data_IF_864644620763
#
_entry.id   IF_864644620763
#
_cell.length_a   1.000
_cell.length_b   1.000
_cell.length_c   1.000
_cell.angle_alpha   90.00
_cell.angle_beta   90.00
_cell.angle_gamma   90.00
#
_symmetry.space_group_name_H-M   'P 1'
#
loop_
_entity.id
_entity.type
_entity.pdbx_description
1 polymer ?
#
# COMPACT_ATOMS: atom_id res chain seq x y z
N UNK A 1 4.80 -21.80 -5.27
CA UNK A 1 4.47 -23.21 -5.72
C UNK A 1 4.87 -23.62 -6.75
N UNK A 2 4.17 -25.11 -7.13
CA UNK A 2 4.43 -25.81 -8.22
C UNK A 2 4.50 -25.31 -9.27
N UNK A 3 5.84 -24.98 -9.88
CA UNK A 3 5.33 -25.16 -11.42
C UNK A 3 4.12 -25.59 -11.94
N UNK A 4 3.46 -24.66 -13.10
CA UNK A 4 2.32 -24.76 -13.95
C UNK A 4 1.12 -24.84 -12.75
N UNK A 5 1.18 -24.40 -11.28
CA UNK A 5 0.24 -24.53 -10.52
C UNK A 5 -1.17 -23.47 -11.34
N UNK A 6 -2.40 -23.98 -11.71
CA UNK A 6 -3.25 -23.03 -12.17
C UNK A 6 -3.61 -22.10 -10.81
N UNK A 7 -3.56 -20.21 -11.60
CA UNK A 7 -4.02 -19.64 -10.88
C UNK A 7 -4.79 -18.68 -11.44
N UNK A 8 -5.21 -18.69 -12.60
CA UNK A 8 -6.16 -17.67 -13.03
C UNK A 8 -7.30 -18.82 -14.35
N UNK A 9 -8.07 -18.69 -14.37
CA UNK A 9 -8.92 -19.72 -15.52
C UNK A 9 -9.35 -18.37 -16.20
N UNK A 10 -9.66 -17.78 -17.52
CA UNK A 10 -9.88 -16.90 -18.12
C UNK A 10 -11.32 -16.63 -18.23
N UNK A 11 -12.15 -16.02 -17.98
CA UNK A 11 -13.33 -15.83 -18.20
C UNK A 11 -14.02 -15.97 -19.84
N UNK A 12 -12.99 -15.19 -20.62
CA UNK A 12 -13.19 -14.94 -22.22
C UNK A 12 -13.10 -16.11 -22.59
N UNK A 13 -11.70 -17.03 -22.37
CA UNK A 13 -11.37 -18.02 -22.84
C UNK A 13 -11.78 -19.20 -22.36
N UNK A 14 -12.16 -19.70 -21.05
CA UNK A 14 -12.05 -20.82 -20.38
C UNK A 14 -10.52 -21.53 -20.13
N UNK A 15 -9.59 -20.57 -20.11
CA UNK A 15 -8.29 -21.45 -20.19
C UNK A 15 -7.47 -21.00 -19.31
N UNK A 16 -6.71 -21.65 -18.54
CA UNK A 16 -5.90 -21.87 -16.99
C UNK A 16 -4.59 -21.07 -17.54
N UNK A 17 -3.70 -20.18 -16.45
CA UNK A 17 -3.13 -19.98 -16.51
C UNK A 17 -1.98 -19.71 -15.31
N UNK A 18 -1.32 -19.28 -15.00
CA UNK A 18 -0.24 -19.26 -13.89
C UNK A 18 0.20 -18.02 -13.87
N UNK A 19 -0.41 -17.05 -13.29
CA UNK A 19 -0.04 -15.72 -13.07
C UNK A 19 0.25 -14.77 -11.96
N UNK A 20 -0.50 -15.61 -10.97
CA UNK A 20 -0.41 -15.35 -9.19
C UNK A 20 1.10 -15.65 -9.17
N UNK A 21 1.93 -15.38 -8.37
CA UNK A 21 3.08 -15.86 -7.76
C UNK A 21 3.65 -15.40 -6.47
N UNK A 22 4.06 -15.55 -5.68
CA UNK A 22 4.54 -15.15 -3.90
C UNK A 22 6.05 -16.10 -4.09
N UNK A 23 6.31 -14.88 -4.13
CA UNK A 23 8.38 -15.17 -3.91
C UNK A 23 8.56 -15.28 -1.91
N UNK A 24 9.45 -15.50 -1.83
CA UNK A 24 10.21 -15.48 -0.78
C UNK A 24 11.72 -15.18 -1.10
N UNK A 25 12.36 -14.24 -0.13
CA UNK A 25 13.77 -14.66 -0.06
C UNK A 25 14.49 -15.75 -0.01
N UNK A 26 15.72 -16.04 0.11
CA UNK A 26 16.61 -17.23 0.07
C UNK A 26 16.53 -17.57 1.89
N UNK A 27 16.73 -16.70 2.59
CA UNK A 27 16.75 -16.44 3.95
C UNK A 27 15.39 -17.11 4.60
N UNK A 28 14.53 -16.95 3.65
CA UNK A 28 12.76 -17.63 4.44
C UNK A 28 12.62 -18.88 4.15
N UNK A 29 13.36 -19.29 2.64
CA UNK A 29 12.52 -20.69 2.24
C UNK A 29 12.65 -21.87 2.56
N UNK A 30 13.74 -22.06 3.95
CA UNK A 30 13.28 -23.14 4.81
C UNK A 30 12.10 -23.07 5.99
N UNK A 31 11.69 -21.59 6.18
CA UNK A 31 10.65 -21.35 6.91
C UNK A 31 9.70 -21.59 6.36
N UNK A 32 9.30 -21.63 4.97
CA UNK A 32 7.93 -22.34 4.38
C UNK A 32 7.38 -23.24 4.69
N UNK A 33 6.43 -23.40 4.81
CA UNK A 33 5.64 -24.79 5.65
C UNK A 33 5.00 -25.32 4.20
N UNK A 34 3.96 -23.75 3.68
CA UNK A 34 2.83 -24.58 2.39
C UNK A 34 3.16 -23.29 1.00
N UNK A 35 2.84 -23.62 0.13
CA UNK A 35 2.03 -22.50 -0.85
C UNK A 35 1.44 -23.54 -2.02
N UNK A 36 0.12 -23.13 -1.83
CA UNK A 36 -1.03 -23.94 -2.80
C UNK A 36 -2.18 -22.66 -3.32
N UNK A 37 -2.90 -23.27 -3.80
CA UNK A 37 -3.89 -22.31 -4.32
C UNK A 37 -5.52 -23.01 -3.59
N UNK A 38 -6.22 -21.91 -3.09
CA UNK A 38 -7.54 -22.08 -2.83
C UNK A 38 -8.83 -21.33 -3.55
N UNK A 39 -10.29 -21.68 -3.46
CA UNK A 39 -11.10 -21.80 -4.19
C UNK A 39 -11.46 -20.02 -4.18
N UNK A 40 -11.37 -19.12 -4.96
CA UNK A 40 -11.40 -17.62 -4.69
C UNK A 40 -12.99 -17.25 -4.69
N UNK A 41 -13.79 -18.23 -4.26
CA UNK A 41 -15.07 -17.91 -3.79
C UNK A 41 -15.94 -16.67 -5.17
N UNK A 42 -15.86 -16.92 -6.28
CA UNK A 42 -16.55 -16.36 -7.50
C UNK A 42 -15.81 -15.33 -7.98
N UNK A 43 -14.71 -15.07 -8.01
CA UNK A 43 -13.50 -14.75 -8.67
C UNK A 43 -12.62 -15.76 -9.99
N UNK A 44 -12.26 -14.93 -11.22
CA UNK A 44 -11.85 -15.87 -12.23
C UNK A 44 -10.49 -16.60 -11.85
N UNK A 45 -9.84 -15.50 -10.70
CA UNK A 45 -8.53 -15.93 -10.17
C UNK A 45 -8.71 -17.25 -9.11
N UNK A 46 -7.61 -17.88 -8.62
CA UNK A 46 -7.16 -18.98 -7.64
C UNK A 46 -6.70 -18.23 -6.49
N UNK A 47 -7.10 -18.19 -5.15
CA UNK A 47 -6.27 -17.60 -3.98
C UNK A 47 -4.88 -18.04 -3.55
N UNK A 48 -3.85 -17.69 -3.89
CA UNK A 48 -2.02 -17.94 -3.32
C UNK A 48 -2.28 -17.89 -2.01
N UNK A 49 -2.57 -19.08 -1.26
CA UNK A 49 -1.71 -19.12 0.21
C UNK A 49 -0.50 -19.56 0.16
N UNK A 50 0.09 -18.96 1.05
CA UNK A 50 1.95 -19.06 1.46
C UNK A 50 2.10 -19.11 2.62
N UNK A 51 2.24 -20.15 4.01
CA UNK A 51 2.20 -19.85 4.78
C UNK A 51 3.96 -19.95 5.52
N UNK A 52 4.46 -19.52 6.43
CA UNK A 52 5.82 -19.20 6.49
C UNK A 52 5.59 -19.19 8.16
N UNK A 53 6.72 -20.00 8.86
CA UNK A 53 6.64 -20.64 10.13
C UNK A 53 8.10 -19.50 10.65
N UNK A 54 7.69 -17.99 10.92
CA UNK A 54 8.43 -17.05 11.48
C UNK A 54 8.57 -16.61 12.47
N UNK A 55 9.79 -16.38 13.37
CA UNK A 55 9.20 -15.72 15.41
C UNK A 55 8.84 -14.47 14.72
N UNK A 56 7.74 -14.29 14.38
CA UNK A 56 7.22 -12.73 14.76
C UNK A 56 7.02 -12.47 16.12
N UNK A 57 7.37 -11.34 16.68
CA UNK A 57 7.36 -10.32 17.49
C UNK A 57 6.51 -9.92 17.01
N UNK A 58 5.09 -10.19 17.92
CA UNK A 58 3.27 -9.57 17.16
C UNK A 58 3.73 -7.89 17.69
N UNK A 59 4.00 -7.30 16.66
CA UNK A 59 4.19 -5.57 16.98
C UNK A 59 2.43 -5.39 17.29
N UNK A 60 2.61 -4.23 18.13
CA UNK A 60 1.65 -4.06 18.42
C UNK A 60 0.67 -3.21 17.56
N UNK A 61 -0.47 -3.02 17.51
CA UNK A 61 -1.16 -2.51 16.21
C UNK A 61 -0.62 -1.05 16.19
N UNK A 62 -0.13 -1.02 15.07
CA UNK A 62 0.89 0.14 14.30
C UNK A 62 -0.17 0.82 14.01
N UNK A 63 0.43 2.25 14.57
CA UNK A 63 -0.35 3.61 13.95
C UNK A 63 -0.09 3.69 12.30
N UNK A 64 -1.26 3.40 11.78
CA UNK A 64 -1.44 3.63 10.26
C UNK A 64 -2.14 4.79 9.58
N UNK A 65 -1.54 5.67 8.61
CA UNK A 65 -2.06 6.47 7.86
C UNK A 65 -3.43 6.49 7.43
N UNK A 66 -4.33 7.45 8.66
CA UNK A 66 -5.47 7.50 7.90
C UNK A 66 -6.38 8.33 6.86
N UNK A 67 -5.81 7.75 5.67
CA UNK A 67 -6.17 8.11 4.26
C UNK A 67 -7.53 8.88 4.00
N UNK A 68 -8.65 8.20 4.89
CA UNK A 68 -10.29 8.53 4.65
C UNK A 68 -9.89 9.63 5.38
N UNK A 69 -9.57 9.86 6.18
CA UNK A 69 -9.50 11.51 7.68
C UNK A 69 -8.79 11.85 6.65
N UNK A 70 -7.77 11.80 5.54
CA UNK A 70 -6.92 13.07 5.28
C UNK A 70 -7.63 14.16 4.61
N UNK A 71 -6.92 15.36 5.22
CA UNK A 71 -7.08 16.48 4.55
C UNK A 71 -6.60 16.57 3.45
N UNK A 72 -7.01 16.60 2.09
CA UNK A 72 -6.80 16.27 0.93
C UNK A 72 -6.46 17.60 0.27
N UNK A 73 -7.44 18.88 0.58
CA UNK A 73 -7.29 20.21 0.45
C UNK A 73 -5.99 20.98 0.92
N UNK A 74 -5.97 20.64 2.27
CA UNK A 74 -4.69 21.34 2.54
C UNK A 74 -3.30 20.31 2.11
N UNK A 75 -3.33 19.24 1.74
CA UNK A 75 -2.48 18.37 1.04
C UNK A 75 -2.37 18.87 -0.21
N UNK A 76 -3.73 19.84 -0.95
CA UNK A 76 -2.92 20.17 -2.28
C UNK A 76 -2.46 21.76 -2.19
N UNK A 77 -2.96 22.29 -1.39
CA UNK A 77 -2.25 23.81 -1.15
C UNK A 77 -0.82 23.33 -0.76
N UNK A 78 -0.40 22.69 0.10
CA UNK A 78 0.97 22.35 0.34
C UNK A 78 1.63 22.20 -0.60
N UNK A 79 1.23 21.14 -1.43
CA UNK A 79 1.86 20.74 -3.24
C UNK A 79 1.91 21.94 -3.74
N UNK A 80 0.98 22.58 -4.05
CA UNK A 80 1.25 23.87 -5.04
C UNK A 80 1.88 24.92 -4.71
N UNK A 81 2.15 25.52 -3.31
CA UNK A 81 2.72 25.94 -2.68
C UNK A 81 4.50 25.22 -3.16
N UNK A 82 4.63 24.36 -2.56
CA UNK A 82 5.86 23.99 -3.01
C UNK A 82 6.12 23.80 -4.25
N UNK A 83 5.56 23.88 -5.52
CA UNK A 83 5.88 23.57 -6.69
C UNK A 83 6.28 24.83 -7.27
N UNK A 84 5.36 26.19 -6.33
CA UNK A 84 5.78 27.23 -6.85
C UNK A 84 6.74 28.33 -5.84
N UNK A 85 7.58 27.45 -5.31
CA UNK A 85 8.59 27.84 -4.76
C UNK A 85 9.78 27.58 -5.49
N UNK A 86 11.00 29.06 -5.46
CA UNK A 86 12.08 28.94 -6.24
C UNK A 86 12.99 27.61 -5.83
N UNK A 87 12.58 27.28 -5.16
CA UNK A 87 13.81 26.13 -4.90
C UNK A 87 13.73 24.85 -5.64
N UNK A 88 12.81 24.53 -6.94
CA UNK A 88 13.01 23.68 -7.63
C UNK A 88 13.64 24.60 -9.02
N UNK A 89 14.26 23.98 -9.60
CA UNK A 89 15.05 24.37 -11.00
C UNK A 89 14.10 24.52 -12.04
N UNK A 90 14.22 25.50 -12.79
CA UNK A 90 13.64 25.85 -14.08
C UNK A 90 13.97 24.51 -15.05
N UNK A 91 15.80 24.79 -15.10
CA UNK A 91 15.53 23.43 -15.46
C UNK A 91 17.05 22.64 -15.20
N UNK A 92 17.13 21.27 -15.31
CA UNK A 92 18.27 20.21 -14.55
C UNK A 92 19.14 20.36 -15.85
N UNK A 93 20.51 20.50 -15.31
CA UNK A 93 21.54 20.93 -16.42
C UNK A 93 22.71 19.87 -15.62
N UNK A 94 22.48 18.82 -14.84
CA UNK A 94 23.19 17.97 -13.96
C UNK A 94 22.43 16.94 -13.52
N UNK A 95 23.46 15.66 -13.80
CA UNK A 95 22.47 14.60 -12.66
C UNK A 95 22.59 14.87 -11.14
N UNK A 96 23.45 15.98 -10.32
CA UNK A 96 23.63 15.87 -9.38
C UNK A 96 21.94 16.84 -8.77
N UNK A 97 22.09 17.60 -9.63
CA UNK A 97 20.61 18.52 -9.94
C UNK A 97 19.39 17.88 -9.99
N UNK A 98 19.72 16.90 -11.15
CA UNK A 98 18.12 15.70 -10.97
C UNK A 98 18.04 14.67 -9.62
N UNK A 99 19.18 14.73 -9.08
CA UNK A 99 19.07 13.58 -8.06
C UNK A 99 18.75 14.68 -6.44
N UNK A 100 19.00 15.58 -6.50
CA UNK A 100 18.72 16.76 -5.30
C UNK A 100 17.16 17.29 -5.65
N UNK A 101 16.97 17.39 -6.81
CA UNK A 101 15.24 17.46 -7.01
C UNK A 101 14.41 16.82 -7.12
N UNK A 102 14.89 15.63 -7.25
CA UNK A 102 13.91 13.93 -7.15
C UNK A 102 13.99 14.12 -5.79
N UNK A 103 14.75 14.56 -4.80
CA UNK A 103 14.67 14.25 -3.08
C UNK A 103 13.88 14.75 -2.76
N UNK A 104 14.12 16.61 -2.72
CA UNK A 104 13.09 17.54 -2.66
C UNK A 104 11.64 17.15 -2.70
N UNK A 105 11.71 17.03 -3.96
CA UNK A 105 10.15 16.76 -4.44
C UNK A 105 9.56 15.39 -3.56
N UNK A 106 10.51 14.46 -4.02
CA UNK A 106 9.87 13.53 -2.83
C UNK A 106 10.20 13.59 -1.16
N UNK A 107 10.55 14.19 -0.56
CA UNK A 107 10.69 14.43 0.71
C UNK A 107 9.42 15.03 0.74
N UNK A 108 9.44 16.31 0.37
CA UNK A 108 8.17 17.82 0.47
C UNK A 108 6.61 16.98 0.31
N UNK A 109 6.40 16.06 -0.80
CA UNK A 109 5.32 15.39 -0.92
C UNK A 109 5.09 14.67 0.09
N UNK A 110 5.75 13.77 0.65
CA UNK A 110 5.83 12.44 1.93
C UNK A 110 5.46 13.56 2.88
N UNK A 111 5.73 14.47 3.14
CA UNK A 111 5.80 15.37 4.32
C UNK A 111 4.94 15.73 4.07
N UNK A 112 4.16 16.56 3.21
CA UNK A 112 2.78 16.92 3.22
C UNK A 112 1.62 15.98 3.54
N UNK A 113 1.97 15.26 2.55
CA UNK A 113 1.04 13.93 3.23
C UNK A 113 0.80 13.57 4.75
N UNK A 114 2.30 13.42 5.14
CA UNK A 114 2.05 13.03 6.77
C UNK A 114 1.37 13.98 7.51
N UNK A 115 1.65 15.54 7.15
CA UNK A 115 0.70 16.41 7.52
C UNK A 115 -0.47 16.06 7.37
N UNK A 116 -1.14 16.12 6.83
CA UNK A 116 -2.39 16.43 6.01
C UNK A 116 -3.41 14.92 6.85
N UNK A 117 -2.47 13.46 7.08
CA UNK A 117 -3.18 12.57 7.21
C UNK A 117 -2.83 12.46 8.56
N UNK A 118 -4.05 12.20 9.29
CA UNK A 118 -3.45 11.86 10.65
C UNK A 118 -3.41 10.63 11.21
N UNK A 119 -2.94 10.24 12.10
CA UNK A 119 -2.64 8.67 12.35
C UNK A 119 -3.79 8.22 12.72
N UNK A 120 -4.51 7.03 11.89
CA UNK A 120 -5.09 6.34 12.46
C UNK A 120 -5.27 5.73 14.33
N UNK A 121 -6.33 6.21 14.80
CA UNK A 121 -6.53 5.51 16.59
C UNK A 121 -6.62 3.83 16.81
N UNK A 122 -5.22 3.07 17.07
CA UNK A 122 -5.67 1.61 17.06
C UNK A 122 -6.98 1.79 18.17
N UNK A 123 -7.73 0.75 17.89
CA UNK A 123 -9.23 0.18 18.43
C UNK A 123 -8.82 -1.24 18.39
N UNK A 124 -9.69 -1.94 19.90
CA UNK A 124 -9.81 -3.35 19.80
C UNK A 124 -10.95 -3.61 19.19
N UNK A 125 -11.89 -2.38 19.16
CA UNK A 125 -12.93 -2.71 17.98
C UNK A 125 -12.95 -2.14 16.72
N UNK A 126 -13.00 -3.11 15.72
CA UNK A 126 -12.78 -2.60 14.65
C UNK A 126 -13.29 -1.81 14.14
N UNK A 127 -12.21 -0.52 13.69
CA UNK A 127 -12.74 0.56 13.27
C UNK A 127 -13.70 0.58 12.14
N UNK A 128 -15.05 0.67 12.64
CA UNK A 128 -16.46 0.21 11.53
C UNK A 128 -15.80 1.32 10.11
N UNK A 129 -15.89 0.30 9.13
CA UNK A 129 -15.39 0.10 7.67
C UNK A 129 -16.65 0.81 7.17
N UNK A 130 -17.54 1.21 7.55
CA UNK A 130 -18.57 1.98 7.17
C UNK A 130 -18.63 3.74 7.56
N UNK A 131 -18.12 4.22 8.91
CA UNK A 131 -17.96 4.97 9.56
C UNK A 131 -17.10 6.21 8.74
N UNK A 132 -17.95 7.13 8.48
CA UNK A 132 -16.89 8.60 8.10
C UNK A 132 -17.02 9.80 8.93
N UNK A 133 -15.99 10.50 8.52
CA UNK A 133 -15.94 12.03 9.30
C UNK A 133 -17.72 12.55 9.02
N UNK A 134 -18.21 12.64 8.09
CA UNK A 134 -19.30 13.30 8.38
C UNK A 134 -20.33 12.75 9.36
N UNK A 135 -20.40 11.15 9.32
CA UNK A 135 -21.06 10.69 10.34
C UNK A 135 -21.29 11.02 11.65
N UNK A 136 -19.68 11.33 11.93
CA UNK A 136 -19.08 11.56 12.94
C UNK A 136 -20.00 13.06 13.53
N UNK A 137 -19.86 14.38 12.64
CA UNK A 137 -20.78 15.28 12.95
C UNK A 137 -21.71 15.19 13.07
N UNK A 138 -22.93 14.45 12.70
CA UNK A 138 -24.00 14.28 12.83
C UNK A 138 -24.39 13.25 13.95
N UNK A 139 -23.54 12.96 14.87
CA UNK A 139 -23.71 12.42 16.48
C UNK A 139 -23.90 13.51 16.98
N UNK A 140 -25.07 13.74 17.42
CA UNK A 140 -25.86 14.87 18.69
C UNK A 140 -24.56 14.28 20.51
#
# INVERSE_FOLDING_TARGET
LPPGTRTLCSDAHGTWSTVDLAFVSTTLEESVLECRTDDSHGSDHESVILRIDVPVTRSGPNSRPSYRSADWEAYGDAIDEYLQSPTLPDQITSVQELELTIFLLTSNITEALERATPARKPSPHNNKYWWTRELTGLRR
#
